data_IF_074932487141
#
_entry.id   IF_074932487141
#
_cell.length_a   1.000
_cell.length_b   1.000
_cell.length_c   1.000
_cell.angle_alpha   90.00
_cell.angle_beta   90.00
_cell.angle_gamma   90.00
#
_symmetry.space_group_name_H-M   'P 1'
#
loop_
_entity.id
_entity.type
_entity.pdbx_description
1 polymer ?
#
# COMPACT_ATOMS: atom_id res chain seq x y z
N UNK A 1 -18.09 -50.94 -11.66
CA UNK A 1 -18.80 -50.07 -10.04
C UNK A 1 -17.09 -49.71 -9.64
N UNK A 2 -17.43 -48.34 -9.79
CA UNK A 2 -16.08 -47.14 -9.93
C UNK A 2 -16.10 -46.71 -8.38
N UNK A 3 -14.79 -47.03 -7.56
CA UNK A 3 -14.74 -46.52 -5.78
C UNK A 3 -14.12 -44.98 -6.30
N UNK A 4 -14.43 -44.14 -6.48
CA UNK A 4 -14.19 -42.45 -6.59
C UNK A 4 -13.30 -42.47 -5.43
N UNK A 5 -12.04 -42.26 -4.97
CA UNK A 5 -11.47 -41.88 -3.68
C UNK A 5 -11.03 -40.38 -4.14
N UNK A 6 -11.66 -39.41 -3.17
CA UNK A 6 -11.47 -38.12 -3.07
C UNK A 6 -10.10 -37.78 -3.07
N UNK A 7 -9.80 -36.72 -3.39
CA UNK A 7 -8.45 -36.34 -3.72
C UNK A 7 -8.39 -34.98 -1.92
N UNK A 8 -7.77 -35.27 -1.56
CA UNK A 8 -7.59 -34.12 -0.30
C UNK A 8 -6.63 -33.65 -0.60
N UNK A 9 -7.66 -31.89 0.00
CA UNK A 9 -6.91 -30.83 -0.34
C UNK A 9 -5.91 -30.37 0.74
N UNK A 10 -4.68 -30.07 0.11
CA UNK A 10 -3.51 -29.81 1.53
C UNK A 10 -3.59 -28.27 1.26
N UNK A 11 -4.56 -27.19 1.65
CA UNK A 11 -3.97 -26.27 1.97
C UNK A 11 -4.99 -25.50 2.78
N UNK A 12 -4.45 -25.82 4.13
CA UNK A 12 -4.79 -24.73 5.35
C UNK A 12 -4.80 -23.54 5.55
N UNK A 13 -5.47 -22.34 4.80
CA UNK A 13 -4.76 -21.26 4.75
C UNK A 13 -4.99 -20.77 6.28
N UNK A 14 -3.49 -20.26 6.21
CA UNK A 14 -3.10 -19.45 7.57
C UNK A 14 -4.14 -19.04 8.22
N UNK A 15 -4.46 -19.52 9.49
CA UNK A 15 -5.51 -18.79 10.30
C UNK A 15 -4.91 -16.92 10.39
N UNK A 16 -5.51 -16.32 10.38
CA UNK A 16 -5.59 -15.03 10.07
C UNK A 16 -5.66 -14.92 11.97
N UNK A 17 -4.77 -13.95 12.54
CA UNK A 17 -4.53 -13.91 13.99
C UNK A 17 -6.16 -13.06 14.17
N UNK A 18 -6.59 -13.23 15.32
CA UNK A 18 -7.91 -12.41 15.91
C UNK A 18 -8.38 -11.00 15.62
N UNK A 19 -6.61 -10.51 15.93
CA UNK A 19 -6.72 -9.05 15.59
C UNK A 19 -7.23 -8.35 14.12
N UNK A 20 -6.62 -9.31 13.17
CA UNK A 20 -7.52 -9.03 11.59
C UNK A 20 -8.58 -9.04 11.33
N UNK A 21 -9.59 -9.91 11.68
CA UNK A 21 -11.01 -10.57 11.48
C UNK A 21 -11.63 -9.00 11.78
N UNK A 22 -10.82 -8.57 13.61
CA UNK A 22 -11.38 -7.36 14.20
C UNK A 22 -11.30 -5.63 13.03
N UNK A 23 -10.17 -5.99 12.87
CA UNK A 23 -9.73 -4.59 11.82
C UNK A 23 -10.77 -4.71 10.29
N UNK A 24 -10.34 -5.90 9.74
CA UNK A 24 -11.21 -6.33 8.54
C UNK A 24 -12.89 -5.99 8.57
N UNK A 25 -13.50 -6.43 9.51
CA UNK A 25 -14.92 -6.24 9.90
C UNK A 25 -15.11 -4.64 9.99
N UNK A 26 -14.36 -3.56 10.80
CA UNK A 26 -14.77 -2.29 10.90
C UNK A 26 -14.26 -1.67 9.68
N UNK A 27 -13.28 -1.96 8.53
CA UNK A 27 -12.89 -1.42 7.50
C UNK A 27 -14.11 -1.82 5.97
N UNK A 28 -14.35 -3.10 6.76
CA UNK A 28 -15.92 -3.06 5.41
C UNK A 28 -16.84 -2.57 5.99
N UNK A 29 -17.40 -2.86 6.96
CA UNK A 29 -18.58 -1.80 7.56
C UNK A 29 -18.43 -0.06 7.30
N UNK A 30 -17.50 0.73 7.18
CA UNK A 30 -17.54 1.71 6.59
C UNK A 30 -17.21 2.29 5.29
N UNK A 31 -17.27 1.36 4.51
CA UNK A 31 -17.69 1.15 2.59
C UNK A 31 -18.67 0.65 2.37
N UNK A 32 -19.81 0.75 2.88
CA UNK A 32 -20.90 0.54 2.53
C UNK A 32 -22.09 1.23 2.98
N UNK A 33 -21.78 2.89 2.57
CA UNK A 33 -22.58 3.73 2.78
C UNK A 33 -23.15 3.53 1.50
N UNK A 34 -24.47 3.87 0.91
CA UNK A 34 -24.86 3.64 -0.20
C UNK A 34 -24.88 4.71 -0.71
N UNK A 35 -24.05 5.74 -1.73
CA UNK A 35 -24.12 7.05 -2.64
C UNK A 35 -25.35 6.87 -3.28
N UNK A 36 -26.96 7.28 -3.30
CA UNK A 36 -27.97 7.06 -4.33
C UNK A 36 -27.09 8.44 -5.53
N UNK A 37 -27.18 7.93 -6.80
CA UNK A 37 -26.80 8.30 -8.15
C UNK A 37 -28.10 9.35 -8.09
N UNK A 38 -27.56 10.69 -8.01
CA UNK A 38 -28.68 11.81 -8.83
C UNK A 38 -27.94 12.25 -9.85
N UNK A 39 -28.91 11.99 -11.13
CA UNK A 39 -28.67 12.12 -12.26
C UNK A 39 -28.43 13.41 -12.98
N UNK A 40 -27.57 14.22 -12.95
CA UNK A 40 -27.53 15.67 -13.53
C UNK A 40 -26.70 16.00 -14.65
N UNK A 41 -27.71 16.27 -15.91
CA UNK A 41 -27.27 16.32 -17.32
C UNK A 41 -26.31 17.78 -17.36
N UNK A 42 -25.68 17.53 -18.56
CA UNK A 42 -24.72 19.37 -18.50
C UNK A 42 -25.33 20.10 -19.53
N UNK A 43 -24.74 21.38 -19.21
CA UNK A 43 -24.99 21.95 -20.27
C UNK A 43 -23.44 22.89 -20.71
N UNK A 44 -22.99 22.98 -21.84
CA UNK A 44 -22.47 23.66 -22.74
C UNK A 44 -21.34 24.65 -22.33
N UNK A 45 -20.33 25.10 -23.23
CA UNK A 45 -19.32 25.57 -23.05
C UNK A 45 -19.64 26.83 -23.70
N UNK A 46 -19.15 27.91 -22.80
CA UNK A 46 -18.83 29.78 -23.05
C UNK A 46 -17.08 30.02 -22.93
N UNK A 47 -16.86 30.49 -24.28
CA UNK A 47 -15.50 31.17 -24.40
C UNK A 47 -15.08 31.68 -23.20
N UNK A 48 -13.36 32.23 -23.13
CA UNK A 48 -13.18 33.06 -22.20
C UNK A 48 -12.79 34.34 -22.88
N UNK A 49 -13.75 35.36 -22.44
CA UNK A 49 -12.61 36.74 -22.71
C UNK A 49 -12.20 37.28 -21.73
N UNK A 50 -10.99 37.72 -22.23
CA UNK A 50 -9.93 38.54 -21.72
C UNK A 50 -10.34 39.63 -20.85
N UNK A 51 -9.84 39.28 -19.90
CA UNK A 51 -10.04 40.55 -18.66
C UNK A 51 -8.41 41.59 -18.51
N UNK A 52 -8.52 42.88 -18.75
CA UNK A 52 -6.83 43.36 -18.45
C UNK A 52 -6.53 43.56 -16.92
N UNK A 53 -5.35 44.04 -17.33
CA UNK A 53 -4.61 44.49 -16.19
C UNK A 53 -5.11 45.47 -15.70
N UNK A 54 -4.29 45.52 -14.28
CA UNK A 54 -4.92 46.94 -13.45
C UNK A 54 -3.64 48.07 -14.11
N UNK A 55 -4.30 49.38 -14.20
CA UNK A 55 -3.63 50.48 -14.47
C UNK A 55 -3.48 51.39 -13.24
N UNK A 56 -1.87 51.31 -13.41
CA UNK A 56 -0.93 52.42 -12.41
C UNK A 56 -1.77 53.34 -12.20
N UNK A 57 -2.25 53.68 -10.90
CA UNK A 57 -2.48 55.19 -10.28
C UNK A 57 -0.80 56.25 -9.50
N UNK A 58 -0.96 57.72 -10.01
CA UNK A 58 0.40 58.13 -9.89
C UNK A 58 -0.42 58.62 -8.92
N UNK A 59 0.81 59.20 -7.80
CA UNK A 59 0.25 59.97 -6.42
C UNK A 59 0.12 61.47 -6.71
N UNK A 60 -0.74 61.76 -5.83
CA UNK A 60 -1.37 62.69 -5.86
C UNK A 60 -0.67 63.76 -4.16
N UNK A 61 0.22 64.79 -4.37
CA UNK A 61 0.79 65.68 -3.17
C UNK A 61 -0.69 66.43 -2.22
N UNK A 62 -0.24 66.12 -1.24
CA UNK A 62 -0.76 66.22 0.37
C UNK A 62 -0.77 68.17 0.28
N UNK A 63 -2.40 68.33 0.02
CA UNK A 63 -2.70 69.98 0.72
C UNK A 63 -2.88 70.51 1.86
N UNK A 64 -2.62 71.21 2.82
CA UNK A 64 -2.55 71.92 3.82
C UNK A 64 -3.29 71.27 5.16
N UNK A 65 -2.36 71.23 6.46
CA UNK A 65 -2.34 71.72 7.40
C UNK A 65 -4.04 72.15 7.92
N UNK A 66 -5.25 71.66 9.03
CA UNK A 66 -5.87 71.77 9.72
C UNK A 66 -6.05 71.13 10.91
N UNK A 67 -5.68 71.48 12.31
CA UNK A 67 -5.06 71.21 13.54
C UNK A 67 -5.69 69.85 14.33
N UNK A 68 -4.27 69.00 14.69
CA UNK A 68 -4.10 67.57 15.16
C UNK A 68 -6.17 67.99 16.66
N UNK A 69 -6.75 67.48 16.87
CA UNK A 69 -8.02 67.15 17.90
C UNK A 69 -6.78 66.27 18.91
N UNK A 70 -6.54 66.39 20.01
CA UNK A 70 -5.94 65.78 20.60
C UNK A 70 -6.98 64.38 20.62
N UNK A 71 -6.75 62.91 20.55
CA UNK A 71 -7.57 62.01 20.94
C UNK A 71 -7.00 61.52 22.14
N UNK A 72 -7.95 61.89 23.28
CA UNK A 72 -7.80 61.23 24.31
C UNK A 72 -7.39 59.60 24.20
N UNK A 73 -6.38 59.01 25.07
CA UNK A 73 -5.80 57.78 24.92
C UNK A 73 -6.87 56.87 24.89
N UNK A 74 -7.89 55.87 24.36
CA UNK A 74 -9.15 55.30 24.26
C UNK A 74 -8.20 54.28 24.66
N UNK A 75 -8.26 54.04 26.12
CA UNK A 75 -7.87 52.96 26.82
C UNK A 75 -8.61 51.36 25.70
N UNK A 76 -7.25 50.65 25.75
CA UNK A 76 -7.68 49.64 24.66
C UNK A 76 -7.90 48.61 25.21
N UNK A 77 -9.03 48.79 26.24
CA UNK A 77 -10.43 47.98 26.79
C UNK A 77 -10.03 46.72 25.29
N UNK A 78 -9.06 45.70 25.78
CA UNK A 78 -8.79 45.01 24.98
C UNK A 78 -9.83 43.42 25.11
N UNK A 79 -10.84 43.39 25.10
CA UNK A 79 -11.77 42.76 25.43
C UNK A 79 -12.69 42.47 24.02
N UNK A 80 -11.66 42.28 22.99
CA UNK A 80 -12.27 41.10 21.59
C UNK A 80 -12.90 39.74 22.49
N UNK A 81 -13.11 39.71 23.21
CA UNK A 81 -13.50 38.57 24.67
C UNK A 81 -14.53 37.80 24.00
N UNK A 82 -14.62 37.24 22.48
CA UNK A 82 -14.71 36.29 22.98
C UNK A 82 -13.63 35.59 21.82
N UNK A 83 -12.20 35.04 22.77
CA UNK A 83 -11.12 34.59 22.22
C UNK A 83 -11.74 33.20 22.16
N UNK A 84 -12.51 32.76 20.79
CA UNK A 84 -12.28 31.81 20.33
C UNK A 84 -10.89 30.78 20.67
N UNK A 85 -11.26 29.94 21.17
CA UNK A 85 -9.90 28.84 21.69
C UNK A 85 -9.58 28.57 20.21
N UNK A 86 -8.29 29.46 19.53
CA UNK A 86 -7.65 28.53 18.10
C UNK A 86 -6.79 27.51 18.13
N UNK A 87 -7.25 27.00 19.89
CA UNK A 87 -6.36 25.91 19.83
C UNK A 87 -7.23 24.50 18.72
N UNK A 88 -6.14 23.70 18.51
CA UNK A 88 -6.84 22.83 17.30
C UNK A 88 -7.92 21.91 17.83
N UNK A 89 -7.77 21.40 19.18
CA UNK A 89 -9.36 21.21 20.19
C UNK A 89 -10.41 21.96 19.95
N UNK A 90 -10.58 23.55 20.62
CA UNK A 90 -11.21 24.39 20.70
C UNK A 90 -11.69 24.25 18.93
N UNK A 91 -11.19 24.34 17.81
CA UNK A 91 -11.64 24.37 16.68
C UNK A 91 -12.06 22.56 15.80
N UNK A 92 -11.65 21.98 16.94
CA UNK A 92 -12.56 20.64 16.45
C UNK A 92 -13.90 20.62 17.15
N UNK A 93 -14.32 20.65 17.88
CA UNK A 93 -15.62 21.19 18.89
C UNK A 93 -16.46 21.92 18.03
N UNK A 94 -15.97 23.15 17.22
CA UNK A 94 -17.02 24.05 16.83
C UNK A 94 -16.82 23.90 15.41
N UNK A 95 -16.55 22.56 14.82
CA UNK A 95 -16.69 22.32 13.51
C UNK A 95 -17.60 21.63 13.34
N UNK A 96 -18.30 21.91 11.98
CA UNK A 96 -19.19 20.92 11.36
C UNK A 96 -19.00 19.61 11.46
N UNK A 97 -20.74 19.23 11.25
CA UNK A 97 -20.41 17.03 11.78
C UNK A 97 -19.21 16.87 10.62
N UNK A 98 -19.59 17.30 9.39
CA UNK A 98 -19.10 16.61 7.94
C UNK A 98 -17.33 16.62 7.95
N UNK A 99 -17.13 18.10 8.48
CA UNK A 99 -15.54 18.22 8.87
C UNK A 99 -15.47 17.57 9.94
N UNK A 100 -15.51 16.93 10.84
CA UNK A 100 -15.15 16.44 12.44
C UNK A 100 -15.22 14.54 11.43
N UNK A 101 -16.26 14.27 10.75
CA UNK A 101 -15.90 13.29 10.01
C UNK A 101 -14.90 13.00 9.23
N UNK A 102 -14.38 14.17 8.34
CA UNK A 102 -13.04 14.03 7.76
C UNK A 102 -11.98 14.05 8.56
N UNK A 103 -12.00 14.99 9.43
CA UNK A 103 -11.00 15.29 10.05
C UNK A 103 -10.76 13.59 10.96
N UNK A 104 -11.52 12.86 11.56
CA UNK A 104 -11.58 11.88 12.31
C UNK A 104 -10.95 10.89 11.45
N UNK A 105 -11.50 10.50 10.17
CA UNK A 105 -11.35 9.65 8.81
C UNK A 105 -10.36 9.90 8.97
N UNK A 106 -9.08 10.66 8.92
CA UNK A 106 -7.89 11.11 8.52
C UNK A 106 -6.67 10.75 8.95
N UNK A 107 -7.13 11.15 10.67
CA UNK A 107 -6.93 10.62 12.19
C UNK A 107 -6.37 9.23 11.70
N UNK A 108 -7.88 8.09 11.47
CA UNK A 108 -7.41 6.83 11.33
C UNK A 108 -7.01 6.47 10.26
N UNK A 109 -6.79 6.96 9.25
CA UNK A 109 -6.02 6.90 7.89
C UNK A 109 -4.74 6.80 8.16
N UNK A 110 -4.01 7.46 9.29
CA UNK A 110 -2.98 7.98 9.91
C UNK A 110 -2.33 6.66 10.64
N UNK A 111 -3.18 6.31 11.95
CA UNK A 111 -2.87 4.99 11.87
C UNK A 111 -2.59 4.11 11.53
N UNK A 112 -4.05 4.36 10.63
CA UNK A 112 -3.47 2.51 9.80
C UNK A 112 -2.61 2.39 9.02
N UNK A 113 -1.70 4.08 8.55
CA UNK A 113 -0.39 4.30 7.92
C UNK A 113 0.39 3.32 8.92
N UNK A 114 0.38 4.04 9.99
CA UNK A 114 1.83 3.83 10.96
C UNK A 114 1.64 2.49 11.69
N UNK A 115 0.74 1.59 11.45
CA UNK A 115 0.52 -0.22 12.27
C UNK A 115 0.86 -0.61 10.43
N UNK A 116 0.37 0.01 9.66
CA UNK A 116 1.26 -1.20 8.93
C UNK A 116 2.48 -1.07 8.37
N UNK A 117 3.60 0.34 8.61
CA UNK A 117 4.41 0.11 8.65
C UNK A 117 5.73 -0.61 9.73
N UNK A 118 5.21 -0.52 10.85
CA UNK A 118 5.67 -1.54 11.84
C UNK A 118 5.40 -3.12 11.67
N UNK A 119 4.34 -3.49 11.23
CA UNK A 119 4.11 -4.36 10.79
C UNK A 119 4.49 -5.06 10.08
N UNK A 120 4.53 -4.64 8.58
CA UNK A 120 4.92 -4.98 7.24
C UNK A 120 6.61 -4.68 7.56
N UNK A 121 7.18 -3.94 8.40
CA UNK A 121 8.43 -3.53 8.35
C UNK A 121 8.94 -4.80 8.84
N UNK A 122 8.28 -5.42 9.68
CA UNK A 122 8.74 -6.45 10.63
C UNK A 122 8.82 -7.83 9.69
N UNK A 123 7.63 -8.26 9.07
CA UNK A 123 7.02 -8.84 8.55
C UNK A 123 8.70 -8.85 7.15
N UNK A 124 9.04 -8.16 6.32
CA UNK A 124 9.55 -8.33 5.10
C UNK A 124 11.22 -8.14 5.71
N UNK A 125 11.69 -7.35 7.14
CA UNK A 125 13.05 -7.41 7.41
C UNK A 125 13.37 -9.18 7.74
N UNK A 126 12.36 -9.67 8.81
CA UNK A 126 12.48 -10.80 8.45
C UNK A 126 12.87 -12.10 7.67
N UNK A 127 12.00 -11.49 6.77
CA UNK A 127 11.77 -12.47 5.00
C UNK A 127 13.48 -12.34 4.94
N UNK A 128 13.57 -11.12 4.38
CA UNK A 128 14.84 -11.15 4.09
C UNK A 128 15.92 -11.46 4.97
N UNK A 129 16.56 -11.42 6.06
CA UNK A 129 17.15 -11.81 6.80
C UNK A 129 17.02 -13.55 6.67
N UNK A 130 16.47 -14.08 6.50
CA UNK A 130 16.37 -15.66 6.99
C UNK A 130 16.29 -16.45 5.04
N UNK A 131 15.90 -15.58 4.55
CA UNK A 131 16.17 -15.57 3.28
C UNK A 131 17.92 -15.34 2.90
N UNK A 132 18.33 -14.60 3.32
CA UNK A 132 20.15 -14.67 3.00
C UNK A 132 20.33 -15.50 3.67
N UNK A 133 20.38 -15.97 4.66
CA UNK A 133 20.80 -17.23 5.13
C UNK A 133 20.62 -18.28 4.16
N UNK A 134 19.02 -18.81 3.83
CA UNK A 134 18.98 -19.97 2.92
C UNK A 134 19.66 -20.08 1.21
N UNK A 135 20.30 -18.61 0.91
CA UNK A 135 21.17 -18.90 -0.38
C UNK A 135 22.35 -18.74 0.04
N UNK A 136 22.84 -18.64 1.08
CA UNK A 136 24.05 -18.94 1.32
C UNK A 136 24.57 -20.13 1.58
N UNK A 137 23.18 -20.77 2.27
CA UNK A 137 23.26 -22.31 1.93
C UNK A 137 23.05 -23.18 0.88
N UNK A 138 21.75 -23.05 -0.26
CA UNK A 138 21.58 -23.06 -1.36
C UNK A 138 23.10 -23.19 -2.20
N UNK A 139 24.04 -21.58 -2.25
CA UNK A 139 25.03 -21.77 -2.85
C UNK A 139 25.93 -22.93 -2.78
N UNK A 140 25.77 -23.34 -1.35
CA UNK A 140 27.23 -24.87 -1.13
C UNK A 140 26.66 -25.76 -1.31
N UNK A 141 25.57 -26.23 -1.88
CA UNK A 141 24.70 -27.29 -2.68
C UNK A 141 25.55 -27.57 -3.81
N UNK A 142 26.02 -28.90 -3.92
CA UNK A 142 26.24 -29.11 -4.97
C UNK A 142 25.24 -29.79 -5.92
N UNK A 143 24.14 -30.25 -5.60
CA UNK A 143 23.57 -31.10 -6.10
C UNK A 143 21.81 -31.05 -5.37
N UNK A 144 21.09 -31.36 -6.33
CA UNK A 144 19.18 -31.04 -5.65
C UNK A 144 19.29 -31.69 -4.23
N UNK A 145 19.47 -33.03 -4.38
CA UNK A 145 19.44 -33.50 -3.41
C UNK A 145 20.11 -33.41 -1.96
N UNK A 146 21.50 -32.74 -1.92
CA UNK A 146 22.29 -32.22 -0.69
C UNK A 146 21.47 -30.54 -0.52
N UNK A 147 21.00 -29.54 -1.47
CA UNK A 147 20.17 -28.85 -1.42
C UNK A 147 19.18 -29.11 -0.93
N UNK A 148 18.10 -30.16 -0.77
CA UNK A 148 16.83 -30.91 0.18
C UNK A 148 17.74 -31.01 1.53
N UNK A 149 18.40 -31.62 1.44
CA UNK A 149 19.00 -32.15 2.93
C UNK A 149 19.14 -30.72 3.45
N UNK A 150 19.58 -29.53 3.33
CA UNK A 150 20.23 -28.50 3.62
C UNK A 150 18.71 -27.74 4.63
N UNK A 151 17.78 -27.40 3.21
CA UNK A 151 16.64 -26.81 3.28
C UNK A 151 15.69 -27.53 3.90
N UNK A 152 15.47 -28.18 4.77
CA UNK A 152 14.90 -29.23 5.51
C UNK A 152 13.51 -28.60 6.64
N UNK A 153 13.83 -27.31 6.96
CA UNK A 153 12.44 -27.00 7.71
C UNK A 153 11.82 -25.90 6.82
N UNK A 154 10.58 -26.97 6.90
CA UNK A 154 9.59 -26.72 6.37
C UNK A 154 8.72 -25.27 6.87
N UNK A 155 8.13 -24.81 5.49
CA UNK A 155 7.90 -22.98 5.36
C UNK A 155 8.73 -22.26 5.02
N UNK A 156 10.33 -22.62 4.99
CA UNK A 156 11.28 -21.65 4.28
C UNK A 156 11.24 -21.70 2.78
N UNK A 157 11.43 -20.47 2.49
CA UNK A 157 11.85 -20.75 0.60
C UNK A 157 12.79 -21.51 -0.07
N UNK A 158 14.01 -22.00 0.70
CA UNK A 158 14.49 -22.75 -0.19
C UNK A 158 14.08 -23.86 0.09
N UNK A 159 13.23 -24.49 1.07
CA UNK A 159 12.60 -25.46 1.05
C UNK A 159 11.20 -25.68 -0.04
N UNK A 160 10.63 -24.76 -0.25
CA UNK A 160 9.58 -24.61 -1.40
C UNK A 160 10.12 -24.88 -2.57
N UNK A 161 10.86 -24.02 -2.60
CA UNK A 161 11.61 -24.30 -4.30
C UNK A 161 12.67 -25.26 -4.34
N UNK A 162 13.27 -26.17 -3.94
CA UNK A 162 13.95 -27.12 -3.93
C UNK A 162 12.92 -28.37 -3.84
N UNK A 163 12.04 -28.34 -3.08
CA UNK A 163 10.73 -29.41 -3.23
C UNK A 163 9.72 -29.50 -3.87
N UNK A 164 9.29 -28.30 -4.80
CA UNK A 164 8.56 -27.88 -6.17
C UNK A 164 9.87 -28.31 -7.14
N UNK A 165 10.94 -28.58 -7.20
CA UNK A 165 11.91 -28.85 -8.21
C UNK A 165 11.98 -30.29 -8.34
N UNK A 166 11.86 -31.28 -7.17
CA UNK A 166 12.51 -32.64 -7.04
C UNK A 166 11.10 -33.31 -7.05
N UNK A 167 9.49 -32.85 -6.80
CA UNK A 167 8.59 -33.31 -7.06
C UNK A 167 7.83 -33.11 -8.74
N UNK A 168 8.56 -32.02 -9.64
CA UNK A 168 8.59 -31.72 -10.67
C UNK A 168 9.24 -32.66 -11.50
N UNK A 169 10.50 -33.23 -11.24
CA UNK A 169 11.46 -34.62 -11.05
C UNK A 169 10.88 -36.09 -10.86
N UNK A 170 10.32 -35.84 -9.91
CA UNK A 170 9.52 -37.45 -9.83
C UNK A 170 8.54 -37.81 -10.41
N UNK A 171 7.91 -36.26 -11.09
CA UNK A 171 7.17 -37.00 -11.91
C UNK A 171 7.37 -37.05 -13.35
N UNK A 172 8.60 -36.56 -13.83
CA UNK A 172 8.91 -36.73 -14.96
C UNK A 172 10.08 -37.66 -14.80
N UNK A 173 10.01 -38.87 -13.82
CA UNK A 173 11.12 -39.74 -13.55
C UNK A 173 10.97 -40.59 -15.20
N UNK A 174 10.35 -40.75 -15.73
CA UNK A 174 9.81 -41.88 -16.95
C UNK A 174 9.67 -40.74 -18.23
N UNK A 175 10.21 -39.21 -18.14
CA UNK A 175 9.95 -38.71 -20.07
C UNK A 175 11.81 -38.73 -19.83
N UNK A 176 11.90 -38.84 -21.18
CA UNK A 176 12.95 -39.15 -22.17
C UNK A 176 13.47 -37.84 -22.41
N UNK A 177 12.90 -36.89 -22.05
CA UNK A 177 13.07 -35.29 -22.80
C UNK A 177 13.53 -34.54 -21.46
N UNK A 178 14.59 -34.55 -21.24
CA UNK A 178 15.43 -33.51 -20.26
C UNK A 178 15.01 -32.35 -20.54
N UNK A 179 15.08 -31.99 -21.59
CA UNK A 179 14.78 -30.46 -21.60
C UNK A 179 13.35 -29.63 -21.38
N UNK A 180 12.49 -30.51 -21.66
CA UNK A 180 11.02 -30.43 -21.11
C UNK A 180 10.55 -30.28 -19.69
N UNK A 181 11.89 -31.29 -18.82
CA UNK A 181 11.71 -31.48 -17.25
C UNK A 181 12.57 -29.88 -17.05
N UNK A 182 13.49 -29.49 -17.34
CA UNK A 182 14.35 -28.37 -17.34
C UNK A 182 13.22 -27.11 -17.32
N UNK A 183 12.14 -27.38 -18.42
CA UNK A 183 11.51 -26.02 -19.02
C UNK A 183 9.98 -25.71 -17.75
N UNK A 184 9.51 -27.08 -17.27
CA UNK A 184 8.87 -27.58 -16.40
C UNK A 184 9.05 -26.82 -15.19
N UNK A 185 10.51 -27.44 -14.37
CA UNK A 185 11.06 -26.56 -13.81
C UNK A 185 11.26 -25.76 -13.52
N UNK A 186 11.66 -24.81 -14.55
CA UNK A 186 11.58 -23.30 -14.52
C UNK A 186 10.45 -22.32 -14.64
N UNK A 187 9.45 -23.27 -15.02
CA UNK A 187 8.43 -22.34 -15.12
C UNK A 187 7.18 -22.61 -13.86
N UNK A 188 7.38 -23.53 -13.21
CA UNK A 188 7.06 -23.84 -11.73
C UNK A 188 7.50 -22.66 -10.57
N UNK A 189 9.10 -22.87 -11.08
CA UNK A 189 9.78 -21.81 -9.71
C UNK A 189 9.19 -20.35 -10.26
N UNK A 190 9.07 -19.59 -11.60
CA UNK A 190 9.30 -18.56 -12.06
C UNK A 190 7.73 -18.34 -11.45
N UNK A 191 6.59 -19.12 -11.50
CA UNK A 191 5.55 -18.99 -10.79
C UNK A 191 5.04 -18.58 -9.32
N UNK A 192 6.36 -19.47 -8.66
CA UNK A 192 6.29 -19.46 -7.12
C UNK A 192 7.11 -17.88 -6.62
N UNK A 193 8.35 -17.46 -7.59
CA UNK A 193 8.94 -15.98 -7.83
C UNK A 193 7.67 -15.49 -7.59
N UNK A 194 6.86 -15.19 -8.35
CA UNK A 194 5.80 -14.28 -8.61
C UNK A 194 4.41 -14.37 -7.95
N UNK A 195 4.46 -15.86 -7.13
CA UNK A 195 3.78 -15.46 -6.07
C UNK A 195 3.87 -14.81 -4.56
N UNK A 196 4.95 -15.49 -4.17
CA UNK A 196 6.12 -14.96 -2.76
C UNK A 196 6.07 -13.16 -3.08
N UNK A 197 6.26 -13.03 -4.32
CA UNK A 197 5.89 -11.05 -4.72
C UNK A 197 4.71 -10.69 -4.45
N UNK A 198 3.68 -11.48 -5.17
CA UNK A 198 2.51 -10.87 -4.73
C UNK A 198 2.30 -10.92 -3.13
N UNK A 199 2.36 -12.23 -2.70
CA UNK A 199 2.41 -12.38 -1.14
C UNK A 199 2.63 -11.03 -0.11
N UNK A 200 3.81 -10.84 -0.70
CA UNK A 200 4.76 -9.38 0.03
C UNK A 200 4.29 -8.44 0.14
N UNK A 201 3.49 -8.06 -0.92
CA UNK A 201 2.64 -6.93 -1.31
C UNK A 201 1.83 -6.90 -0.68
N UNK A 202 0.91 -7.96 -0.34
CA UNK A 202 -0.51 -7.83 0.17
C UNK A 202 -0.45 -6.58 1.27
N UNK A 203 -1.40 -5.94 1.20
CA UNK A 203 -1.66 -4.84 2.50
C UNK A 203 -0.79 -3.53 2.04
N UNK A 204 0.22 -3.65 1.31
CA UNK A 204 0.97 -2.47 1.24
C UNK A 204 0.22 -1.57 0.33
N UNK A 205 -1.58 -2.43 -0.89
CA UNK A 205 -1.88 -1.13 -1.78
C UNK A 205 -2.62 -0.25 -0.88
N UNK A 206 -3.06 -0.30 0.60
CA UNK A 206 -3.94 0.94 1.22
C UNK A 206 -3.14 1.68 1.64
N UNK A 207 -1.40 1.85 1.29
CA UNK A 207 -1.17 3.16 2.00
C UNK A 207 -1.08 3.91 0.47
N UNK A 208 -1.01 2.86 -0.64
CA UNK A 208 -0.74 3.57 -1.82
C UNK A 208 -2.35 4.63 -1.96
N UNK A 209 -3.56 4.15 -1.65
CA UNK A 209 -4.80 4.35 -1.46
C UNK A 209 -5.02 5.75 -0.66
N UNK A 210 -4.46 5.54 0.20
CA UNK A 210 -4.66 6.79 1.58
C UNK A 210 -3.59 7.89 1.20
N UNK A 211 -2.26 7.82 0.37
CA UNK A 211 -1.27 8.46 0.04
C UNK A 211 -2.22 9.62 -1.08
N UNK A 212 -2.90 8.40 -2.28
CA UNK A 212 -3.61 9.38 -3.15
C UNK A 212 -4.64 10.22 -3.12
N UNK A 213 -5.64 9.76 -1.81
CA UNK A 213 -6.68 10.10 -1.64
C UNK A 213 -7.10 11.23 -0.40
N UNK A 214 -6.14 10.70 0.64
CA UNK A 214 -6.27 11.64 1.97
C UNK A 214 -5.90 13.10 1.28
N UNK A 215 -4.96 13.70 0.48
CA UNK A 215 -5.11 15.15 0.37
C UNK A 215 -6.51 15.46 -0.17
N UNK A 216 -6.83 14.97 -1.32
CA UNK A 216 -8.29 15.01 -1.61
C UNK A 216 -9.67 14.65 -0.69
N UNK A 217 -9.60 14.55 0.22
CA UNK A 217 -10.69 13.90 1.24
C UNK A 217 -10.28 15.07 2.19
N UNK A 218 -8.96 15.89 2.73
CA UNK A 218 -8.89 17.33 3.17
C UNK A 218 -9.38 18.40 2.34
N UNK A 219 -9.33 18.74 0.72
CA UNK A 219 -9.47 19.34 0.64
C UNK A 219 -10.97 19.40 0.30
N UNK A 220 -11.65 18.32 0.24
CA UNK A 220 -13.03 18.14 0.33
C UNK A 220 -13.77 19.30 1.84
N UNK A 221 -12.80 18.64 2.86
CA UNK A 221 -13.41 19.40 3.86
C UNK A 221 -12.59 20.76 3.95
N UNK A 222 -12.15 21.52 3.58
CA UNK A 222 -12.04 22.69 3.60
C UNK A 222 -12.70 23.62 2.31
N UNK A 223 -13.38 22.71 1.57
CA UNK A 223 -14.37 22.92 0.60
C UNK A 223 -15.94 23.51 1.33
N UNK A 224 -16.55 22.38 1.87
CA UNK A 224 -17.46 22.30 2.75
C UNK A 224 -17.29 22.86 3.94
N UNK A 225 -15.99 23.53 4.62
CA UNK A 225 -16.05 24.29 5.64
C UNK A 225 -16.23 26.04 5.37
N UNK A 226 -15.60 26.33 4.23
CA UNK A 226 -15.78 27.63 3.30
C UNK A 226 -17.33 27.26 3.12
N UNK A 227 -17.88 26.70 2.28
CA UNK A 227 -19.27 26.78 2.33
C UNK A 227 -20.26 27.42 2.85
N UNK A 228 -19.90 26.87 4.11
CA UNK A 228 -20.91 26.88 5.65
C UNK A 228 -20.45 27.99 6.26
N UNK A 229 -19.11 28.29 6.23
CA UNK A 229 -19.00 29.89 6.53
C UNK A 229 -19.61 30.98 5.48
N UNK A 230 -19.48 30.72 4.32
CA UNK A 230 -20.18 31.82 3.56
C UNK A 230 -21.84 31.62 3.83
N UNK A 231 -22.85 30.71 4.16
CA UNK A 231 -24.14 30.28 4.50
C UNK A 231 -24.38 31.24 5.86
N UNK A 232 -23.36 31.19 6.62
CA UNK A 232 -23.60 32.25 7.96
C UNK A 232 -23.24 33.39 7.54
N UNK A 233 -22.39 33.85 6.64
CA UNK A 233 -22.49 35.44 6.28
C UNK A 233 -24.62 35.92 5.65
N UNK A 234 -24.71 35.09 4.90
CA UNK A 234 -25.70 35.06 4.15
C UNK A 234 -27.07 35.57 5.04
N UNK A 235 -26.84 34.24 6.05
CA UNK A 235 -28.26 33.86 6.98
C UNK A 235 -27.80 35.15 8.01
N UNK A 236 -26.65 35.62 8.50
CA UNK A 236 -26.64 37.36 9.80
C UNK A 236 -26.90 38.22 8.91
N UNK A 237 -26.68 38.09 7.64
CA UNK A 237 -26.80 39.98 6.94
C UNK A 237 -25.66 40.85 7.37
N UNK A 238 -24.49 40.50 8.09
CA UNK A 238 -23.10 40.69 8.65
C UNK A 238 -21.78 40.51 7.75
N UNK A 239 -21.05 41.23 7.41
CA UNK A 239 -19.87 41.48 6.80
C UNK A 239 -19.02 41.40 7.81
N UNK A 240 -19.39 40.89 9.31
CA UNK A 240 -18.19 40.89 10.53
C UNK A 240 -16.94 39.58 10.00
N UNK A 241 -16.05 39.74 9.92
CA UNK A 241 -14.90 38.91 9.24
C UNK A 241 -14.35 37.84 10.37
N UNK A 242 -14.90 38.77 11.80
CA UNK A 242 -14.80 37.20 12.97
C UNK A 242 -15.76 36.63 13.82
N UNK A 243 -16.43 36.38 12.87
CA UNK A 243 -18.04 35.22 12.79
C UNK A 243 -17.71 34.54 12.13
N UNK A 244 -16.70 34.37 10.67
CA UNK A 244 -16.85 33.49 9.91
C UNK A 244 -15.18 32.92 9.83
N UNK A 245 -14.42 34.15 10.79
CA UNK A 245 -12.58 33.42 10.90
C UNK A 245 -12.60 32.10 11.53
N UNK A 246 -13.09 32.01 12.67
CA UNK A 246 -13.07 30.39 13.40
C UNK A 246 -13.35 28.99 11.86
N UNK A 247 -14.58 29.34 11.02
CA UNK A 247 -15.21 28.18 10.32
C UNK A 247 -13.97 28.09 8.97
N UNK A 248 -13.07 29.09 8.51
CA UNK A 248 -12.15 28.94 7.54
C UNK A 248 -10.99 27.99 8.24
N UNK A 249 -10.79 28.99 9.31
CA UNK A 249 -9.77 28.11 9.96
C UNK A 249 -9.90 26.69 10.51
N UNK A 250 -10.90 26.12 10.85
CA UNK A 250 -11.13 24.86 10.41
C UNK A 250 -11.40 23.86 9.40
N UNK A 251 -11.64 24.57 8.40
CA UNK A 251 -11.86 24.14 6.97
C UNK A 251 -10.03 23.88 6.91
N UNK A 252 -9.07 24.97 6.79
CA UNK A 252 -7.37 24.67 6.49
C UNK A 252 -7.25 23.68 7.13
N UNK A 253 -7.35 23.51 8.44
CA UNK A 253 -7.22 22.60 9.39
C UNK A 253 -7.20 21.00 8.83
N UNK A 254 -8.63 20.78 8.06
CA UNK A 254 -8.78 19.42 7.39
C UNK A 254 -8.24 19.30 6.57
N UNK A 255 -7.34 20.20 5.17
CA UNK A 255 -6.20 20.08 4.42
C UNK A 255 -5.07 19.51 5.15
N UNK A 256 -4.72 20.23 5.94
CA UNK A 256 -3.28 20.07 6.47
C UNK A 256 -3.53 18.77 6.94
N UNK A 257 -4.39 18.23 7.64
CA UNK A 257 -4.28 17.05 7.93
C UNK A 257 -4.62 15.73 7.10
N UNK A 258 -4.87 16.23 5.83
CA UNK A 258 -5.11 15.41 4.69
C UNK A 258 -3.64 15.46 3.96
N UNK A 259 -2.50 16.40 4.05
CA UNK A 259 -1.40 16.29 4.01
C UNK A 259 -0.50 15.73 4.58
N UNK A 260 -0.64 15.75 6.21
CA UNK A 260 0.35 14.58 7.33
C UNK A 260 -0.38 13.33 7.63
N UNK A 261 -1.74 13.18 6.99
CA UNK A 261 -1.99 11.46 7.04
C UNK A 261 -1.40 10.99 5.36
N UNK A 262 -1.39 11.87 4.38
CA UNK A 262 -0.48 11.39 3.24
C UNK A 262 0.58 11.21 2.02
N UNK A 263 1.54 12.61 3.14
CA UNK A 263 2.78 12.26 2.61
C UNK A 263 3.76 11.19 3.95
N UNK A 264 3.27 10.58 5.02
CA UNK A 264 3.87 9.13 5.11
C UNK A 264 3.34 8.14 4.44
N UNK A 265 1.85 8.14 4.19
CA UNK A 265 1.84 6.82 3.65
C UNK A 265 2.59 6.65 2.22
N UNK A 266 2.54 7.66 1.70
CA UNK A 266 3.25 7.30 0.14
C UNK A 266 4.46 7.39 0.03
N UNK A 267 4.95 8.21 1.28
CA UNK A 267 7.07 7.51 2.00
C UNK A 267 6.69 6.32 1.76
N UNK A 268 6.32 5.69 3.01
CA UNK A 268 6.24 4.05 3.28
C UNK A 268 6.09 2.93 2.31
N UNK A 269 4.74 3.68 1.25
CA UNK A 269 4.40 2.83 0.51
C UNK A 269 6.14 2.27 -0.68
N UNK A 270 6.75 3.72 -0.99
CA UNK A 270 7.55 3.86 -2.09
C UNK A 270 8.71 3.02 -1.30
N UNK A 271 8.97 2.85 -0.20
CA UNK A 271 10.30 2.27 0.51
C UNK A 271 9.93 0.71 0.60
N UNK A 272 8.55 0.05 0.60
CA UNK A 272 8.09 -1.11 0.72
C UNK A 272 8.37 -1.52 -0.94
N UNK A 273 7.51 -0.66 -1.86
CA UNK A 273 7.53 -0.97 -3.10
C UNK A 273 9.11 -1.56 -3.58
N UNK A 274 10.45 -0.74 -3.26
CA UNK A 274 12.00 -1.12 -3.75
C UNK A 274 11.63 -1.85 -3.25
N UNK A 275 11.59 -2.31 -1.62
CA UNK A 275 12.24 -3.17 -0.89
C UNK A 275 11.76 -4.44 -1.11
N UNK A 276 10.24 -4.91 -1.64
CA UNK A 276 9.73 -5.87 -2.42
C UNK A 276 10.17 -6.43 -3.51
N UNK A 277 10.50 -5.40 -4.67
CA UNK A 277 11.38 -5.63 -5.33
C UNK A 277 12.70 -5.94 -5.10
N UNK A 278 13.09 -5.66 -4.20
CA UNK A 278 14.82 -5.94 -3.96
C UNK A 278 14.83 -7.49 -2.88
N UNK A 279 13.60 -7.79 -2.57
CA UNK A 279 12.98 -9.22 -2.01
C UNK A 279 12.29 -10.43 -2.95
N UNK A 280 11.98 -10.11 -3.76
CA UNK A 280 11.16 -10.52 -5.08
C UNK A 280 12.79 -11.02 -6.11
N UNK A 281 13.95 -10.33 -6.38
CA UNK A 281 15.31 -10.28 -6.80
C UNK A 281 15.90 -11.49 -6.09
N UNK A 282 15.85 -11.13 -4.81
CA UNK A 282 16.84 -12.44 -3.92
C UNK A 282 16.13 -14.03 -4.38
N UNK A 283 14.59 -13.87 -4.29
CA UNK A 283 13.80 -15.00 -4.25
C UNK A 283 14.05 -15.67 -6.02
N UNK A 284 14.39 -15.05 -6.74
CA UNK A 284 14.81 -14.69 -8.15
C UNK A 284 15.94 -15.45 -8.11
N UNK A 285 16.69 -15.30 -7.67
CA UNK A 285 18.52 -16.15 -7.79
C UNK A 285 18.61 -16.59 -6.79
N UNK A 286 17.29 -17.50 -5.80
CA UNK A 286 17.70 -18.40 -5.18
C UNK A 286 16.90 -19.78 -6.21
N UNK A 287 15.93 -19.12 -6.86
CA UNK A 287 15.34 -19.96 -7.50
C UNK A 287 16.20 -20.17 -9.09
N UNK A 288 17.11 -19.25 -9.60
CA UNK A 288 17.80 -19.83 -10.28
C UNK A 288 19.07 -20.49 -10.17
N UNK A 289 19.66 -20.58 -8.64
CA UNK A 289 20.40 -21.49 -8.52
C UNK A 289 19.71 -22.96 -8.22
N UNK A 290 18.61 -22.77 -7.35
CA UNK A 290 18.04 -24.21 -7.96
C UNK A 290 17.92 -25.12 -9.34
N UNK A 291 17.39 -24.33 -10.46
CA UNK A 291 17.32 -24.20 -11.39
C UNK A 291 18.87 -25.13 -12.43
N UNK A 292 20.01 -24.48 -11.83
CA UNK A 292 21.44 -24.71 -11.80
C UNK A 292 21.32 -25.81 -12.05
N UNK A 293 21.19 -26.44 -10.39
CA UNK A 293 21.43 -27.65 -9.47
C UNK A 293 20.39 -28.92 -10.90
N UNK A 294 19.46 -28.32 -10.67
CA UNK A 294 18.32 -29.37 -11.61
C UNK A 294 18.78 -29.26 -13.18
N UNK A 295 19.76 -28.86 -13.58
CA UNK A 295 20.49 -28.45 -14.97
C UNK A 295 21.40 -29.47 -14.65
N UNK A 296 22.68 -29.47 -13.75
CA UNK A 296 23.83 -30.45 -13.69
C UNK A 296 22.78 -31.88 -13.32
N UNK A 297 21.79 -32.19 -12.01
CA UNK A 297 21.77 -32.59 -12.00
C UNK A 297 21.32 -33.75 -13.26
N UNK A 298 20.54 -33.23 -13.75
CA UNK A 298 19.60 -34.50 -15.17
C UNK A 298 21.13 -34.68 -16.17
N UNK A 299 22.07 -33.72 -16.19
CA UNK A 299 22.95 -33.95 -17.57
C UNK A 299 23.79 -35.08 -16.76
N UNK A 300 24.11 -35.41 -15.71
CA UNK A 300 24.56 -36.41 -15.02
C UNK A 300 24.22 -37.75 -14.92
N UNK A 301 22.73 -37.83 -15.46
CA UNK A 301 21.70 -38.80 -15.51
C UNK A 301 22.38 -39.59 -16.51
N UNK A 302 22.50 -41.10 -16.88
CA UNK A 302 22.99 -41.64 -18.05
C UNK A 302 21.97 -41.62 -18.79
N UNK A 303 22.67 -41.70 -20.21
CA UNK A 303 21.91 -41.76 -21.28
C UNK A 303 20.85 -43.16 -21.37
N UNK A 304 19.36 -42.86 -21.90
CA UNK A 304 18.45 -43.82 -21.66
C UNK A 304 19.26 -45.24 -22.73
N UNK A 305 20.19 -45.65 -23.59
CA UNK A 305 20.45 -46.16 -24.05
C UNK A 305 21.60 -47.02 -23.56
N UNK A 306 22.18 -46.45 -22.34
CA UNK A 306 22.78 -47.29 -21.32
C UNK A 306 21.90 -47.72 -20.48
N UNK A 307 21.27 -47.40 -20.02
CA UNK A 307 20.00 -47.76 -19.16
C UNK A 307 19.56 -49.62 -19.56
N UNK A 308 19.38 -49.30 -20.72
CA UNK A 308 18.95 -50.74 -21.50
C UNK A 308 20.28 -51.93 -21.60
N UNK A 309 21.56 -51.30 -21.72
CA UNK A 309 22.69 -52.58 -21.98
C UNK A 309 23.26 -52.79 -20.50
N UNK A 310 23.01 -52.27 -19.54
CA UNK A 310 22.96 -52.53 -17.60
C UNK A 310 22.56 -53.00 -17.51
N UNK A 311 20.79 -54.10 -18.24
CA UNK A 311 20.47 -54.99 -17.50
C UNK A 311 21.08 -56.23 -17.77
N UNK A 312 21.28 -57.34 -16.79
CA UNK A 312 22.14 -58.20 -17.78
C UNK A 312 21.43 -58.91 -18.18
N UNK A 313 21.76 -59.68 -19.51
CA UNK A 313 20.68 -60.48 -20.10
C UNK A 313 20.83 -61.96 -19.20
N UNK A 314 19.60 -62.23 -18.87
CA UNK A 314 20.08 -63.34 -18.36
C UNK A 314 18.76 -64.54 -19.39
N UNK A 315 19.92 -65.05 -20.07
CA UNK A 315 19.65 -65.81 -21.14
C UNK A 315 18.80 -67.18 -20.26
N UNK A 316 17.73 -67.34 -20.68
CA UNK A 316 17.08 -68.49 -20.09
C UNK A 316 17.54 -69.84 -20.83
N UNK A 317 18.35 -70.18 -20.21
CA UNK A 317 18.50 -71.43 -20.39
C UNK A 317 17.72 -72.74 -20.06
N UNK A 318 17.04 -73.43 -21.03
CA UNK A 318 15.93 -73.98 -20.80
C UNK A 318 15.18 -74.39 -22.31
#
# INVERSE_FOLDING_TARGET
MTRIQSIASPTKLPRLPRAWRGIAALVLSLMFVPVALADQSAPATTTPAASAAPAAAAPVAPDAAAPVQALEPVAEGNSLGMAHDLSPWGMYQNADIVVKIVMIGLAIASIITWTIWISKGFELLGAKRRLRGEIVNLKKARSLTEASATASKEGTLAHLLVHDALEEMRLSANSREREGIKERVSFRLERLVAACGRNMSMGTGVLATIGSTAPFVGLFGTVWGIMNSFIGIAKTQTTNLAVVAPGIAEALLATALGLVAAIPAVVIYNVFARSIAGYKAQVSDASAHVLLLVSRDLDHLPEPAERNQQQPHMVKVG
#
